data_IF_046418861218
#
_entry.id   IF_046418861218
#
_cell.length_a   1.000
_cell.length_b   1.000
_cell.length_c   1.000
_cell.angle_alpha   90.00
_cell.angle_beta   90.00
_cell.angle_gamma   90.00
#
_symmetry.space_group_name_H-M   'P 1'
#
loop_
_entity.id
_entity.type
_entity.pdbx_description
1 polymer ?
#
# COMPACT_ATOMS: atom_id res chain seq x y z
N UNK A 1 -36.27 4.00 -2.94
CA UNK A 1 -35.64 3.57 -4.06
C UNK A 1 -34.97 3.10 -4.14
N UNK A 2 -34.06 1.92 -4.50
CA UNK A 2 -32.47 1.27 -4.19
C UNK A 2 -32.10 1.11 -5.65
N UNK A 3 -30.87 2.13 -5.77
CA UNK A 3 -30.11 1.73 -7.18
C UNK A 3 -29.49 0.41 -7.25
N UNK A 4 -30.32 -0.06 -8.24
CA UNK A 4 -29.66 -1.39 -8.76
C UNK A 4 -28.39 -1.79 -9.34
N UNK A 5 -27.40 -1.30 -8.73
CA UNK A 5 -25.80 -1.78 -9.29
C UNK A 5 -26.25 -3.10 -9.69
N UNK A 6 -25.60 -2.54 -11.74
CA UNK A 6 -25.38 -3.90 -12.56
C UNK A 6 -23.83 -4.10 -12.29
N UNK A 7 -23.60 -5.06 -13.23
CA UNK A 7 -22.07 -5.17 -13.72
C UNK A 7 -21.09 -4.40 -14.58
N UNK A 8 -21.82 -2.85 -15.09
CA UNK A 8 -21.35 -2.30 -15.28
C UNK A 8 -20.86 -1.44 -14.44
N UNK A 9 -21.31 -1.33 -13.42
CA UNK A 9 -20.76 -0.83 -11.92
C UNK A 9 -19.88 -1.09 -11.06
N UNK A 10 -19.54 -2.19 -11.84
CA UNK A 10 -18.26 -2.98 -10.60
C UNK A 10 -16.97 -2.76 -11.53
N UNK A 11 -15.98 -2.32 -11.16
CA UNK A 11 -14.52 -2.23 -11.51
C UNK A 11 -14.24 -3.49 -12.03
N UNK A 12 -13.59 -3.33 -12.81
CA UNK A 12 -12.85 -4.32 -13.54
C UNK A 12 -11.54 -4.76 -12.33
N UNK A 13 -11.07 -6.09 -12.87
CA UNK A 13 -9.82 -5.84 -12.15
C UNK A 13 -8.62 -5.75 -12.74
N UNK A 14 -8.37 -4.70 -13.91
CA UNK A 14 -7.87 -3.62 -14.38
C UNK A 14 -7.60 -2.54 -13.88
N UNK A 15 -9.30 -2.48 -13.72
CA UNK A 15 -9.51 -1.09 -12.67
C UNK A 15 -8.46 -0.83 -11.46
N UNK A 16 -9.05 -2.11 -10.34
CA UNK A 16 -8.66 -2.55 -9.42
C UNK A 16 -7.51 -2.24 -8.87
N UNK A 17 -6.74 -3.10 -10.11
CA UNK A 17 -4.95 -3.04 -10.30
C UNK A 17 -4.66 -1.76 -10.23
N UNK A 18 -5.23 -0.95 -11.10
CA UNK A 18 -4.71 0.35 -11.44
C UNK A 18 -4.28 1.10 -10.75
N UNK A 19 -5.36 1.04 -9.74
CA UNK A 19 -6.21 1.99 -8.58
C UNK A 19 -5.17 1.57 -7.29
N UNK A 20 -4.94 0.37 -7.15
CA UNK A 20 -3.87 0.00 -5.97
C UNK A 20 -2.82 0.63 -6.55
N UNK A 21 -2.15 0.68 -7.78
CA UNK A 21 -0.76 0.36 -7.95
C UNK A 21 -0.71 2.72 -8.10
N UNK A 22 -1.67 2.90 -8.73
CA UNK A 22 -1.49 4.34 -8.21
C UNK A 22 -1.49 5.42 -6.47
N UNK A 23 -2.70 4.59 -6.00
CA UNK A 23 -2.15 4.64 -4.75
C UNK A 23 -1.29 4.96 -4.09
N UNK A 24 -0.77 2.77 -4.12
CA UNK A 24 0.41 3.11 -3.29
C UNK A 24 1.80 3.55 -3.72
N UNK A 25 1.65 4.50 -5.55
CA UNK A 25 2.83 4.93 -5.78
C UNK A 25 2.47 6.68 -5.05
N UNK A 26 1.83 7.05 -5.13
CA UNK A 26 1.03 8.03 -3.88
C UNK A 26 1.51 8.29 -2.62
N UNK A 27 1.12 7.34 -1.52
CA UNK A 27 2.01 6.75 -0.75
C UNK A 27 3.49 6.65 -0.64
N UNK A 28 3.95 6.35 -1.74
CA UNK A 28 5.49 6.17 -1.82
C UNK A 28 6.38 7.98 -1.68
N UNK A 29 5.12 8.70 -2.86
CA UNK A 29 5.70 9.97 -2.97
C UNK A 29 5.28 11.02 -1.46
N UNK A 30 4.66 10.54 -0.61
CA UNK A 30 4.21 11.19 0.48
C UNK A 30 5.07 11.20 1.30
N UNK A 31 5.36 9.73 1.59
CA UNK A 31 6.35 9.42 2.82
C UNK A 31 7.54 9.70 2.74
N UNK A 32 7.97 9.66 1.12
CA UNK A 32 9.55 10.29 0.83
C UNK A 32 9.40 11.71 1.01
N UNK A 33 8.68 12.71 1.10
CA UNK A 33 8.47 13.91 1.48
C UNK A 33 8.13 14.03 2.76
N UNK A 34 7.55 13.58 3.54
CA UNK A 34 8.05 13.36 4.90
C UNK A 34 9.06 13.19 5.30
N UNK A 35 9.78 12.21 5.38
CA UNK A 35 11.13 11.56 6.00
C UNK A 35 12.38 12.81 5.08
N UNK A 36 12.27 13.68 4.09
CA UNK A 36 13.19 14.32 3.66
C UNK A 36 12.06 16.22 4.31
N UNK A 37 11.41 16.16 5.18
CA UNK A 37 10.96 17.16 5.84
C UNK A 37 11.60 17.39 6.85
N UNK A 38 12.06 19.03 6.75
CA UNK A 38 12.87 19.11 8.29
C UNK A 38 12.54 19.10 9.51
N UNK A 39 11.16 18.70 9.63
CA UNK A 39 11.32 17.72 11.05
C UNK A 39 11.94 16.65 11.48
N UNK A 40 13.41 16.47 11.70
CA UNK A 40 14.28 15.81 11.78
C UNK A 40 13.98 14.90 12.71
N UNK A 41 13.94 13.78 12.80
CA UNK A 41 13.78 13.07 14.29
C UNK A 41 12.51 12.60 14.63
N UNK A 42 11.73 12.16 13.78
CA UNK A 42 10.05 11.58 13.40
C UNK A 42 9.83 10.63 13.45
N UNK A 43 10.81 10.58 12.13
CA UNK A 43 10.00 8.88 11.57
C UNK A 43 11.66 7.69 12.14
N UNK A 44 10.46 6.79 12.64
CA UNK A 44 11.04 5.79 13.30
C UNK A 44 10.16 4.32 12.05
N UNK A 45 11.24 3.06 11.96
CA UNK A 45 10.80 2.25 11.16
C UNK A 45 10.98 1.10 11.64
N UNK A 46 9.58 0.17 11.80
CA UNK A 46 10.07 -1.39 12.35
C UNK A 46 9.88 -2.11 11.50
N UNK A 47 10.80 -2.74 10.93
CA UNK A 47 11.38 -4.12 10.16
C UNK A 47 11.06 -5.36 10.73
N UNK A 48 10.17 -5.76 9.77
CA UNK A 48 9.78 -7.30 10.78
C UNK A 48 10.29 -8.32 9.29
N UNK A 49 10.52 -9.47 9.85
CA UNK A 49 11.27 -10.19 8.52
C UNK A 49 10.92 -11.98 9.43
N UNK A 50 9.79 -12.64 8.35
CA UNK A 50 9.52 -13.93 9.20
C UNK A 50 9.23 -15.07 8.06
N UNK A 51 9.25 -15.79 7.66
CA UNK A 51 9.38 -17.21 6.71
C UNK A 51 8.09 -17.95 6.66
N UNK A 52 7.57 -18.49 6.24
CA UNK A 52 6.64 -19.68 5.89
C UNK A 52 6.93 -20.77 4.91
N UNK A 53 7.20 -22.21 5.68
CA UNK A 53 7.54 -23.00 5.12
C UNK A 53 6.31 -23.56 3.86
N UNK A 54 5.41 -23.29 4.05
CA UNK A 54 4.18 -23.61 3.48
C UNK A 54 4.45 -23.34 1.62
N UNK A 55 4.63 -21.81 1.88
CA UNK A 55 4.99 -21.08 0.96
C UNK A 55 6.74 -20.87 0.46
N UNK A 56 7.62 -21.79 1.04
CA UNK A 56 8.69 -21.77 0.65
C UNK A 56 9.41 -20.54 0.64
N UNK A 57 8.14 -19.38 1.12
CA UNK A 57 8.79 -18.00 0.86
C UNK A 57 8.81 -17.10 2.32
N UNK A 58 10.22 -16.03 2.21
CA UNK A 58 10.40 -15.28 3.30
C UNK A 58 9.94 -14.24 2.79
N UNK A 59 9.78 -13.03 3.81
CA UNK A 59 9.02 -11.73 3.94
C UNK A 59 9.44 -10.59 4.37
N UNK A 60 9.89 -9.54 4.32
CA UNK A 60 10.41 -8.58 4.49
C UNK A 60 9.20 -7.28 4.42
N UNK A 61 8.46 -6.92 5.80
CA UNK A 61 7.96 -5.97 6.07
C UNK A 61 8.27 -4.32 6.33
N UNK A 62 8.07 -3.52 6.20
CA UNK A 62 8.34 -2.50 6.71
C UNK A 62 7.30 -1.58 7.39
N UNK A 63 7.36 -0.77 8.29
CA UNK A 63 6.40 -0.09 8.70
C UNK A 63 7.24 1.33 9.35
N UNK A 64 7.16 2.42 8.38
CA UNK A 64 7.27 3.83 9.24
C UNK A 64 5.79 4.54 9.98
N UNK A 65 6.82 4.87 10.95
CA UNK A 65 5.65 5.80 11.92
C UNK A 65 6.55 6.98 12.09
#
# INVERSE_FOLDING_TARGET
MRPRATKADIPSTHDITTFIHNAFTNFLKELKAEIKSTATGRVSTTMDTWSIEQTKASFLSITAH
#
